data_IF_069495306927
#
_entry.id   IF_069495306927
#
_cell.length_a   1.000
_cell.length_b   1.000
_cell.length_c   1.000
_cell.angle_alpha   90.00
_cell.angle_beta   90.00
_cell.angle_gamma   90.00
#
_symmetry.space_group_name_H-M   'P 1'
#
loop_
_entity.id
_entity.type
_entity.pdbx_description
1 polymer ?
#
# COMPACT_ATOMS: atom_id res chain seq x y z
N UNK A 1 13.44 20.14 -3.85
CA UNK A 1 12.13 19.16 -3.84
C UNK A 1 11.24 19.81 -2.77
N UNK A 2 10.25 20.23 -3.26
CA UNK A 2 8.74 20.98 -2.30
C UNK A 2 8.11 19.71 -2.34
N UNK A 3 8.12 19.94 -0.27
CA UNK A 3 6.60 18.73 -0.29
C UNK A 3 5.51 19.08 -0.24
N UNK A 4 4.26 18.93 -1.28
CA UNK A 4 3.17 19.27 -0.56
C UNK A 4 2.25 18.41 -0.09
N UNK A 5 2.43 17.68 -0.16
CA UNK A 5 1.67 16.50 0.67
C UNK A 5 2.01 15.65 1.67
N UNK A 6 2.51 15.74 2.80
CA UNK A 6 3.85 15.02 3.77
C UNK A 6 2.84 14.34 4.82
N UNK A 7 1.60 14.44 4.38
CA UNK A 7 0.78 13.44 5.57
C UNK A 7 0.99 11.73 4.79
N UNK A 8 1.15 10.82 5.75
CA UNK A 8 1.43 9.46 5.77
C UNK A 8 0.05 8.58 6.10
N UNK A 9 -1.12 8.21 5.08
CA UNK A 9 -1.89 7.02 6.04
C UNK A 9 -1.69 5.56 5.75
N UNK A 10 -0.41 5.59 4.85
CA UNK A 10 -0.08 4.16 4.08
C UNK A 10 1.34 4.22 4.77
N UNK A 11 1.76 3.51 5.52
CA UNK A 11 3.12 3.22 6.04
C UNK A 11 3.47 2.16 6.81
N UNK A 12 4.56 1.90 7.20
CA UNK A 12 5.30 0.36 7.63
C UNK A 12 4.86 0.70 9.09
N UNK A 13 5.15 1.78 10.21
CA UNK A 13 4.53 1.57 11.48
C UNK A 13 2.62 1.28 11.53
N UNK A 14 2.19 1.90 11.13
CA UNK A 14 0.70 1.90 10.68
C UNK A 14 0.05 0.47 11.55
N UNK A 15 -0.82 1.17 12.07
CA UNK A 15 -1.53 0.03 12.95
C UNK A 15 -3.07 0.02 13.02
N UNK A 16 -3.59 -0.72 12.54
CA UNK A 16 -5.28 -1.02 12.71
C UNK A 16 -5.87 -0.58 11.55
N UNK A 17 -7.30 0.04 11.81
CA UNK A 17 -8.11 0.58 11.02
C UNK A 17 -7.96 2.14 11.61
N UNK A 18 -8.12 3.18 11.04
CA UNK A 18 -8.98 4.22 10.89
C UNK A 18 -9.83 5.00 9.91
N UNK A 19 -10.43 6.10 10.48
CA UNK A 19 -11.63 6.67 9.68
C UNK A 19 -11.22 7.48 9.35
N UNK A 20 -11.28 8.49 8.44
CA UNK A 20 -11.24 9.82 7.82
C UNK A 20 -12.18 10.28 6.99
N UNK A 21 -11.93 11.66 7.03
CA UNK A 21 -13.20 12.78 7.00
C UNK A 21 -14.48 12.38 7.60
N UNK A 22 -13.61 12.54 9.25
CA UNK A 22 -14.83 12.75 10.35
C UNK A 22 -15.08 14.12 10.80
N UNK A 23 -15.85 14.55 11.65
CA UNK A 23 -16.30 15.77 11.86
C UNK A 23 -14.98 16.54 12.63
N UNK A 24 -14.59 15.03 13.56
CA UNK A 24 -12.89 15.63 13.97
C UNK A 24 -12.19 16.00 13.48
N UNK A 25 -11.59 16.94 13.04
CA UNK A 25 -10.06 16.83 13.12
C UNK A 25 -8.70 16.42 12.91
N UNK A 26 -7.99 16.21 11.99
CA UNK A 26 -6.67 14.92 12.16
C UNK A 26 -5.76 15.95 12.36
N UNK A 27 -4.86 15.78 13.68
CA UNK A 27 -3.63 16.09 13.81
C UNK A 27 -2.61 15.60 13.01
N UNK A 28 -2.30 17.61 12.37
CA UNK A 28 -0.47 17.11 11.42
C UNK A 28 0.68 17.19 12.14
N UNK A 29 0.72 18.29 12.59
CA UNK A 29 1.94 18.71 13.37
C UNK A 29 2.08 20.00 13.95
N UNK A 30 3.24 20.25 15.08
CA UNK A 30 3.08 21.15 16.20
C UNK A 30 3.85 22.51 15.27
N UNK A 31 3.29 23.72 16.01
CA UNK A 31 3.86 25.01 15.09
C UNK A 31 3.66 25.69 16.69
N UNK A 32 5.35 25.57 16.98
CA UNK A 32 4.78 27.02 18.29
C UNK A 32 3.75 25.78 19.34
N UNK A 33 3.18 27.47 19.80
CA UNK A 33 2.57 27.01 20.83
C UNK A 33 1.27 26.33 20.30
N UNK A 34 1.10 26.23 18.99
CA UNK A 34 -0.40 25.92 18.22
C UNK A 34 -0.26 24.72 17.68
N UNK A 35 -1.04 23.93 17.43
CA UNK A 35 -1.07 22.57 16.38
C UNK A 35 -2.07 22.88 15.23
N UNK A 36 -0.99 22.07 14.17
CA UNK A 36 -1.96 21.92 12.61
C UNK A 36 -2.86 21.20 13.06
N UNK A 37 -3.77 21.67 12.22
CA UNK A 37 -4.64 20.42 12.25
C UNK A 37 -5.01 20.03 10.69
N UNK A 38 -5.17 19.02 10.29
CA UNK A 38 -5.62 18.57 8.34
C UNK A 38 -6.47 17.78 8.16
N UNK A 39 -7.48 17.91 6.90
CA UNK A 39 -8.36 16.65 6.82
C UNK A 39 -8.02 15.58 5.88
N UNK A 40 -8.20 14.58 5.62
CA UNK A 40 -8.18 13.79 4.72
C UNK A 40 -8.59 14.31 3.14
N UNK A 41 -8.31 14.71 2.22
CA UNK A 41 -8.91 14.88 0.98
C UNK A 41 -9.38 13.97 -0.15
N UNK A 42 -8.33 13.15 0.67
CA UNK A 42 -8.15 11.54 -0.96
C UNK A 42 -9.10 10.65 -0.81
N UNK A 43 -9.01 9.50 -1.54
CA UNK A 43 -10.43 8.68 -1.95
C UNK A 43 -9.84 7.45 -1.25
N UNK A 44 -8.96 7.16 -0.57
CA UNK A 44 -8.09 6.18 -0.29
C UNK A 44 -9.55 5.53 0.98
N UNK A 45 -9.33 4.27 1.17
CA UNK A 45 -10.54 3.58 2.50
C UNK A 45 -11.43 3.12 1.29
N UNK A 46 -12.29 2.60 2.56
CA UNK A 46 -14.12 2.47 2.06
C UNK A 46 -14.94 3.14 2.59
N UNK A 47 -16.15 3.67 1.57
CA UNK A 47 -16.76 4.33 2.34
C UNK A 47 -17.39 3.78 3.62
N UNK A 48 -18.11 4.09 4.88
CA UNK A 48 -18.29 4.25 6.00
C UNK A 48 -19.73 4.59 6.28
N UNK A 49 -20.19 5.58 5.71
CA UNK A 49 -21.39 6.02 6.49
C UNK A 49 -22.77 5.34 6.54
N UNK A 50 -22.85 3.95 5.25
CA UNK A 50 -24.21 3.47 5.06
C UNK A 50 -23.92 2.67 6.98
N UNK A 51 -24.83 2.46 7.64
CA UNK A 51 -25.52 1.97 8.98
C UNK A 51 -25.14 0.40 8.70
N UNK A 52 -25.31 -0.30 7.74
CA UNK A 52 -24.68 -1.56 7.45
C UNK A 52 -23.39 -1.97 7.07
N UNK A 53 -22.59 -1.00 6.94
CA UNK A 53 -21.47 -0.78 6.69
C UNK A 53 -20.48 -0.74 8.25
N UNK A 54 -21.29 -0.32 8.87
CA UNK A 54 -21.19 0.39 10.54
C UNK A 54 -21.33 -0.93 11.47
N UNK A 55 -22.09 -1.55 11.35
CA UNK A 55 -22.39 -2.98 11.69
C UNK A 55 -21.30 -4.06 11.72
N UNK A 56 -21.03 -4.33 10.26
CA UNK A 56 -20.48 -4.71 9.82
C UNK A 56 -18.65 -4.86 10.31
N UNK A 57 -18.54 -3.54 10.16
CA UNK A 57 -17.28 -2.99 10.67
C UNK A 57 -16.75 -3.30 12.15
N UNK A 58 -18.46 -2.71 13.20
CA UNK A 58 -18.06 -2.83 13.61
C UNK A 58 -17.99 -4.70 14.93
N UNK A 59 -18.85 -5.18 13.73
CA UNK A 59 -18.17 -6.84 14.41
C UNK A 59 -16.86 -7.46 14.24
N UNK A 60 -16.58 -7.05 12.86
CA UNK A 60 -15.31 -7.05 12.19
C UNK A 60 -13.93 -6.76 12.90
N UNK A 61 -14.01 -5.81 13.78
CA UNK A 61 -13.35 -4.82 14.52
C UNK A 61 -13.21 -5.20 15.86
N UNK A 62 -14.29 -5.76 16.45
CA UNK A 62 -14.95 -5.87 17.58
C UNK A 62 -14.97 -4.29 18.33
N UNK A 63 -15.73 -3.35 18.02
CA UNK A 63 -15.67 -2.16 18.39
C UNK A 63 -16.60 -1.52 18.08
N UNK A 64 -17.79 -1.21 19.07
CA UNK A 64 -19.12 -0.72 18.67
C UNK A 64 -18.90 0.96 18.86
N UNK A 65 -17.83 1.65 19.04
CA UNK A 65 -17.89 3.06 18.73
C UNK A 65 -18.07 2.85 17.33
N UNK A 66 -17.44 2.55 15.91
CA UNK A 66 -18.20 2.66 14.56
C UNK A 66 -19.25 2.63 14.41
N UNK A 67 -20.06 2.12 14.87
CA UNK A 67 -21.91 1.90 14.97
C UNK A 67 -22.42 3.07 15.60
N UNK A 68 -21.79 3.48 16.85
CA UNK A 68 -22.75 4.60 17.83
C UNK A 68 -22.51 6.15 17.59
N UNK A 69 -20.95 6.16 17.04
CA UNK A 69 -20.60 7.61 16.70
C UNK A 69 -21.00 8.67 15.78
N UNK A 70 -20.84 10.03 16.45
CA UNK A 70 -22.11 10.96 15.65
C UNK A 70 -20.58 11.74 14.78
N UNK A 71 -19.51 11.10 14.73
CA UNK A 71 -18.11 12.21 14.20
C UNK A 71 -18.42 11.91 12.74
N UNK A 72 -18.87 10.72 12.03
CA UNK A 72 -19.02 9.82 10.34
C UNK A 72 -20.00 11.61 9.83
N UNK A 73 -19.38 11.30 8.74
CA UNK A 73 -20.34 12.19 7.51
C UNK A 73 -20.39 11.26 6.69
N UNK A 74 -21.21 11.68 5.70
CA UNK A 74 -21.73 11.12 4.57
C UNK A 74 -20.50 10.68 3.74
N UNK A 75 -19.34 10.99 3.91
CA UNK A 75 -18.17 11.07 3.27
C UNK A 75 -16.68 10.56 4.16
N UNK A 76 -17.24 9.81 5.24
CA UNK A 76 -16.10 9.36 6.01
C UNK A 76 -15.63 7.70 5.32
N UNK A 77 -14.64 7.36 5.46
CA UNK A 77 -13.72 6.38 4.86
C UNK A 77 -13.44 5.53 6.15
N UNK A 78 -13.21 4.31 6.16
CA UNK A 78 -12.65 3.16 6.96
C UNK A 78 -11.01 2.79 6.28
N UNK A 79 -10.12 3.12 6.57
CA UNK A 79 -9.09 2.99 5.73
C UNK A 79 -8.34 1.63 6.70
N UNK A 80 -7.95 0.51 5.95
CA UNK A 80 -7.41 -1.00 6.40
C UNK A 80 -6.34 -1.43 5.49
N UNK A 81 -5.63 -2.27 6.60
CA UNK A 81 -4.46 -2.99 6.33
C UNK A 81 -3.65 -2.08 5.55
N UNK A 82 -3.16 -0.79 6.07
CA UNK A 82 -2.34 0.17 6.03
C UNK A 82 -0.67 0.21 5.84
N UNK A 83 -0.80 -0.87 7.04
CA UNK A 83 0.80 -1.60 6.51
C UNK A 83 1.39 -1.95 5.31
N UNK A 84 2.29 -0.84 5.02
CA UNK A 84 2.68 -1.53 3.40
C UNK A 84 3.06 -3.18 3.18
N UNK A 85 3.49 -3.42 3.82
CA UNK A 85 4.15 -4.75 3.69
C UNK A 85 3.25 -5.72 4.07
N UNK A 86 2.00 -5.55 5.18
CA UNK A 86 1.36 -6.48 5.14
C UNK A 86 -0.11 -6.80 3.70
N UNK A 87 0.22 -5.31 3.29
CA UNK A 87 -1.20 -5.22 2.33
C UNK A 87 -0.59 -5.42 0.43
N UNK A 88 0.82 -5.52 0.50
CA UNK A 88 1.18 -5.59 -0.56
C UNK A 88 1.46 -7.58 -0.64
N UNK A 89 1.68 -8.05 0.49
CA UNK A 89 1.44 -9.63 0.82
C UNK A 89 -0.10 -10.07 0.55
N UNK A 90 -0.87 -9.32 1.03
CA UNK A 90 -2.19 -9.86 1.18
C UNK A 90 -2.80 -9.90 -0.43
N UNK A 91 -2.34 -8.97 -1.40
CA UNK A 91 -2.38 -8.68 -2.70
C UNK A 91 -2.17 -9.65 -3.82
N UNK A 92 -0.79 -9.56 -3.68
CA UNK A 92 0.21 -10.97 -4.37
C UNK A 92 0.83 -11.61 -3.73
N UNK A 93 0.51 -12.70 -2.44
CA UNK A 93 1.69 -13.77 -1.64
C UNK A 93 2.22 -14.44 -2.68
N UNK A 94 1.94 -14.21 -3.98
CA UNK A 94 3.09 -15.21 -4.92
C UNK A 94 4.83 -14.89 -4.52
N UNK A 95 4.40 -13.59 -4.65
CA UNK A 95 5.64 -12.73 -5.08
C UNK A 95 6.55 -12.67 -3.45
N UNK A 96 8.07 -12.51 -3.05
CA UNK A 96 8.56 -12.63 -2.59
C UNK A 96 8.41 -10.69 -1.98
N UNK A 97 8.81 -10.52 -0.99
CA UNK A 97 8.71 -9.03 -0.68
C UNK A 97 10.54 -8.53 -0.12
N UNK A 98 10.91 -7.62 -0.58
CA UNK A 98 11.71 -6.69 0.63
C UNK A 98 11.14 -6.36 1.29
N UNK A 99 12.27 -6.51 3.09
CA UNK A 99 11.87 -5.94 3.85
C UNK A 99 12.31 -4.73 4.18
N UNK A 100 12.43 -4.11 3.65
CA UNK A 100 13.11 -2.47 3.65
C UNK A 100 12.64 -1.65 2.48
N UNK A 101 11.55 -1.42 2.22
CA UNK A 101 10.74 -0.20 1.51
C UNK A 101 11.15 1.30 1.70
N UNK A 102 11.63 1.94 0.94
CA UNK A 102 12.19 3.42 0.83
C UNK A 102 11.42 4.10 0.31
N UNK A 103 11.48 5.83 0.68
CA UNK A 103 10.28 6.31 0.26
C UNK A 103 11.04 7.40 -1.04
N UNK A 104 10.13 7.85 -1.79
CA UNK A 104 10.31 8.56 -2.62
C UNK A 104 9.07 9.62 -3.01
N UNK A 105 9.98 10.76 -3.11
CA UNK A 105 8.98 12.16 -3.49
C UNK A 105 8.95 12.25 -5.07
N UNK A 106 7.36 12.00 -5.73
CA UNK A 106 7.11 12.62 -6.71
C UNK A 106 7.51 14.27 -7.17
N UNK A 107 8.18 14.46 -8.24
CA UNK A 107 8.10 15.87 -9.01
C UNK A 107 7.21 16.83 -8.13
N UNK A 108 5.80 16.30 -7.97
CA UNK A 108 4.65 16.84 -7.68
C UNK A 108 4.74 17.12 -5.90
N UNK A 109 5.81 16.40 -5.41
CA UNK A 109 5.93 17.12 -4.13
C UNK A 109 4.83 15.69 -3.11
N UNK A 110 4.59 14.68 -3.72
CA UNK A 110 3.98 13.68 -3.20
C UNK A 110 4.89 12.66 -2.95
N UNK A 111 4.50 11.88 -1.59
CA UNK A 111 5.02 10.98 -0.79
C UNK A 111 4.71 9.08 -1.80
N UNK A 112 5.61 8.65 -2.02
CA UNK A 112 5.38 6.87 -2.50
C UNK A 112 6.10 5.74 -1.75
N UNK A 113 5.78 5.08 -1.26
CA UNK A 113 6.60 3.76 -0.95
C UNK A 113 7.33 3.42 -2.43
N UNK A 114 8.26 2.64 -2.55
CA UNK A 114 9.06 1.89 -3.47
C UNK A 114 9.24 0.81 -2.50
N UNK A 115 9.00 -0.51 -2.96
CA UNK A 115 9.55 -1.83 -2.44
C UNK A 115 9.76 -2.61 -3.58
N UNK A 116 10.77 -4.00 -3.47
CA UNK A 116 11.02 -4.72 -4.29
C UNK A 116 10.53 -5.67 -3.98
N UNK A 117 10.45 -6.31 -5.43
CA UNK A 117 9.41 -7.71 -4.99
C UNK A 117 10.01 -8.54 -6.07
N UNK A 118 10.41 -10.18 -5.80
CA UNK A 118 10.85 -10.85 -6.01
C UNK A 118 10.39 -12.20 -6.41
N UNK A 119 10.21 -12.85 -7.93
CA UNK A 119 9.30 -14.01 -8.24
C UNK A 119 10.58 -15.63 -7.61
N UNK A 120 10.16 -15.95 -7.02
CA UNK A 120 10.94 -17.49 -6.40
C UNK A 120 9.82 -18.85 -6.62
N UNK A 121 11.04 -20.06 -6.91
CA UNK A 121 10.25 -21.00 -7.07
C UNK A 121 11.46 -22.11 -6.95
N UNK A 122 11.18 -23.10 -6.03
CA UNK A 122 12.00 -24.40 -5.59
C UNK A 122 11.64 -25.46 -6.87
N UNK A 123 11.24 -25.20 -7.93
CA UNK A 123 11.31 -26.77 -9.06
C UNK A 123 12.03 -26.07 -10.31
N UNK A 124 12.56 -24.62 -10.21
CA UNK A 124 12.69 -23.82 -11.55
C UNK A 124 13.99 -25.71 -12.09
N UNK A 125 13.51 -26.03 -13.47
CA UNK A 125 15.00 -26.80 -13.90
C UNK A 125 16.04 -26.00 -14.33
N UNK A 126 17.10 -27.18 -14.14
CA UNK A 126 18.46 -27.14 -14.63
C UNK A 126 19.38 -25.93 -13.68
N UNK A 127 18.53 -25.48 -12.41
CA UNK A 127 18.97 -24.99 -11.39
C UNK A 127 19.09 -25.27 -10.21
N UNK A 128 20.24 -24.69 -9.40
CA UNK A 128 20.99 -26.04 -8.05
C UNK A 128 20.22 -24.90 -6.89
N UNK A 129 19.59 -25.85 -6.08
CA UNK A 129 19.14 -25.38 -4.79
C UNK A 129 20.07 -25.15 -4.04
N UNK A 130 19.52 -23.92 -3.44
CA UNK A 130 20.56 -22.99 -2.26
C UNK A 130 20.36 -24.59 -1.34
N UNK A 131 21.85 -24.23 -0.62
CA UNK A 131 22.18 -24.83 0.65
C UNK A 131 21.62 -24.42 1.58
N UNK A 132 20.26 -26.07 2.32
CA UNK A 132 19.74 -25.47 3.31
C UNK A 132 18.10 -24.28 2.69
N UNK A 133 18.17 -23.97 1.80
CA UNK A 133 17.17 -23.05 1.34
C UNK A 133 16.12 -24.00 0.92
N UNK A 134 14.77 -23.42 0.81
CA UNK A 134 13.70 -23.49 0.15
C UNK A 134 13.30 -23.13 -1.19
N UNK A 135 14.15 -22.71 -1.70
CA UNK A 135 14.03 -22.11 -2.94
C UNK A 135 15.42 -22.35 -4.24
N UNK A 136 15.39 -22.77 -5.22
CA UNK A 136 16.27 -22.74 -6.05
C UNK A 136 16.34 -21.81 -7.62
N UNK A 137 15.64 -21.30 -7.47
CA UNK A 137 15.23 -20.19 -8.34
C UNK A 137 14.92 -18.63 -7.28
N UNK A 138 15.79 -17.20 -7.77
CA UNK A 138 14.73 -15.70 -7.29
C UNK A 138 15.18 -14.92 -8.35
N UNK A 139 14.25 -14.21 -8.93
CA UNK A 139 14.77 -12.98 -9.48
C UNK A 139 13.70 -11.75 -9.00
N UNK A 140 14.25 -10.55 -9.10
CA UNK A 140 14.52 -9.12 -8.76
C UNK A 140 13.11 -8.93 -10.00
N UNK A 141 11.94 -9.42 -10.13
CA UNK A 141 11.06 -9.12 -11.31
C UNK A 141 9.98 -7.68 -11.23
N UNK A 142 9.68 -7.36 -9.95
CA UNK A 142 8.68 -6.49 -9.96
C UNK A 142 8.99 -5.46 -8.54
N UNK A 143 8.66 -4.19 -9.28
CA UNK A 143 8.70 -2.60 -8.00
C UNK A 143 7.30 -2.14 -7.75
N UNK A 144 7.09 -2.66 -6.41
CA UNK A 144 5.77 -1.99 -6.09
C UNK A 144 5.70 -0.47 -5.38
N UNK A 145 5.21 -0.03 -6.10
CA UNK A 145 5.09 1.76 -5.91
C UNK A 145 3.50 1.62 -5.11
N UNK A 146 3.60 2.65 -3.79
CA UNK A 146 2.62 2.36 -2.78
C UNK A 146 2.54 3.88 -2.76
N UNK A 147 0.86 4.64 -3.00
CA UNK A 147 0.88 5.54 -2.83
C UNK A 147 0.94 6.08 -1.05
N UNK A 148 1.68 6.97 -0.34
CA UNK A 148 1.40 7.04 1.02
C UNK A 148 -0.01 7.72 1.39
N UNK A 149 -0.72 8.66 0.96
CA UNK A 149 -1.41 9.01 1.05
C UNK A 149 -3.00 8.30 0.75
N UNK A 150 -3.07 7.80 -0.06
CA UNK A 150 -4.30 6.87 -1.00
C UNK A 150 -4.33 5.55 -0.62
N UNK A 151 -3.27 4.89 -0.32
CA UNK A 151 -2.81 3.27 -0.22
C UNK A 151 -3.06 2.86 -1.62
N UNK A 152 -3.08 2.87 -3.16
CA UNK A 152 -3.01 2.27 -3.67
C UNK A 152 -1.46 2.04 -4.52
N UNK A 153 -1.81 0.78 -4.91
CA UNK A 153 -0.44 -0.14 -4.79
C UNK A 153 -0.58 -0.75 -6.36
N UNK A 154 0.98 -0.07 -6.88
CA UNK A 154 0.74 -0.46 -8.52
C UNK A 154 2.08 -1.73 -8.64
N UNK A 155 2.09 -2.35 -8.90
CA UNK A 155 2.88 -3.51 -9.32
C UNK A 155 3.65 -3.37 -11.10
N UNK A 156 5.13 -2.70 -11.29
CA UNK A 156 5.61 -2.79 -12.17
C UNK A 156 6.53 -4.03 -12.04
N UNK A 157 6.64 -4.42 -13.76
CA UNK A 157 7.52 -5.24 -13.99
C UNK A 157 8.42 -4.95 -14.67
N UNK A 158 9.67 -5.52 -13.48
CA UNK A 158 11.36 -4.64 -13.94
C UNK A 158 12.21 -5.65 -15.10
N UNK A 159 11.73 -6.93 -15.07
CA UNK A 159 12.33 -8.10 -15.66
C UNK A 159 11.33 -8.71 -16.62
N UNK A 160 10.97 -8.02 -18.12
CA UNK A 160 10.19 -9.22 -18.40
C UNK A 160 10.71 -10.25 -19.14
N UNK A 161 12.20 -10.27 -19.06
CA UNK A 161 12.41 -11.64 -19.34
C UNK A 161 12.46 -12.93 -18.59
N UNK A 162 12.34 -12.52 -17.27
CA UNK A 162 11.53 -13.75 -15.90
C UNK A 162 10.25 -14.54 -16.39
N UNK A 163 10.50 -16.04 -16.54
CA UNK A 163 9.00 -16.49 -16.80
C UNK A 163 8.49 -16.96 -15.97
N UNK A 164 8.53 -16.56 -14.80
CA UNK A 164 7.85 -16.69 -13.55
C UNK A 164 7.06 -15.85 -13.46
N UNK A 165 7.40 -14.58 -13.75
CA UNK A 165 6.38 -13.01 -13.14
C UNK A 165 5.53 -13.17 -15.01
N UNK A 166 6.03 -13.61 -16.31
CA UNK A 166 4.95 -13.83 -17.39
C UNK A 166 4.01 -14.59 -17.40
N UNK A 167 4.07 -15.87 -16.57
CA UNK A 167 3.29 -16.75 -16.15
C UNK A 167 2.16 -16.22 -15.02
N UNK A 168 2.55 -15.34 -13.94
CA UNK A 168 1.74 -14.71 -13.27
C UNK A 168 1.11 -13.39 -13.74
N UNK A 169 1.85 -12.89 -14.92
CA UNK A 169 1.22 -11.56 -15.92
C UNK A 169 -0.36 -12.52 -16.47
N UNK A 170 0.24 -13.53 -17.05
CA UNK A 170 -0.70 -14.51 -17.93
C UNK A 170 -2.47 -14.36 -16.56
N UNK A 171 -2.15 -14.82 -15.36
CA UNK A 171 -3.07 -15.11 -14.93
C UNK A 171 -3.21 -13.80 -14.46
N UNK A 172 -2.90 -13.05 -14.02
CA UNK A 172 -3.16 -11.86 -13.27
C UNK A 172 -3.24 -10.51 -14.19
N UNK A 173 -3.86 -10.24 -15.28
CA UNK A 173 -2.76 -9.43 -16.49
C UNK A 173 -3.45 -7.77 -16.05
N UNK A 174 -4.37 -7.32 -15.02
CA UNK A 174 -4.70 -6.48 -14.64
C UNK A 174 -4.29 -6.16 -13.35
N UNK A 175 -2.85 -7.24 -12.31
CA UNK A 175 -2.48 -6.77 -11.60
C UNK A 175 -1.33 -5.86 -11.96
N UNK A 176 -0.44 -6.12 -12.95
CA UNK A 176 0.90 -6.20 -13.37
C UNK A 176 1.07 -4.89 -14.59
N UNK A 177 2.15 -3.60 -14.49
CA UNK A 177 2.01 -3.24 -15.52
C UNK A 177 3.67 -3.15 -16.06
N UNK A 178 3.38 -2.79 -17.34
CA UNK A 178 4.75 -2.63 -17.78
C UNK A 178 5.79 -1.14 -16.92
N UNK A 179 7.16 -1.30 -16.93
CA UNK A 179 7.78 -0.92 -15.88
C UNK A 179 7.72 0.81 -17.00
N UNK A 180 7.67 0.87 -18.32
CA UNK A 180 7.58 1.61 -19.30
C UNK A 180 6.70 2.70 -18.75
N UNK A 181 5.65 2.42 -18.52
CA UNK A 181 4.28 2.93 -17.59
C UNK A 181 4.49 3.67 -16.46
N UNK A 182 5.57 3.75 -15.48
CA UNK A 182 5.80 4.21 -13.91
C UNK A 182 6.53 5.43 -14.11
N UNK A 183 6.02 6.36 -14.25
CA UNK A 183 6.26 7.92 -13.87
C UNK A 183 7.98 8.21 -14.07
N UNK A 184 8.19 8.76 -14.50
CA UNK A 184 10.19 9.15 -14.82
C UNK A 184 10.90 9.06 -13.31
N UNK A 185 9.66 10.26 -12.75
CA UNK A 185 10.24 10.74 -11.08
C UNK A 185 10.14 9.57 -10.18
N UNK A 186 9.91 8.89 -10.28
CA UNK A 186 9.58 7.27 -9.39
C UNK A 186 10.65 6.55 -10.07
N UNK A 187 11.17 6.39 -11.05
CA UNK A 187 11.99 5.42 -12.20
C UNK A 187 13.81 5.78 -11.26
N UNK A 188 14.06 7.23 -10.66
CA UNK A 188 15.55 7.80 -10.46
C UNK A 188 15.72 6.78 -8.96
#
# INVERSE_FOLDING_TARGET
LTITRPEIYYGEITKGYIIVKTKAKEFDYPKGDENVYSTYAGNGGMPVSSLWRRILFSIKYSNMQILLTTNLTPDSRIMINRNIQERVNKVAPFLGYDKDPYMVISKEGKLFWIQDAYTMSSNYPYSTPITGGYFNYIRNSVKVVIDAYNGTMDFYIIDQKDPVIEVYKNIFPQLFKNFDRMPEDLKE
#
